data_IF_507573064724
#
_entry.id   IF_507573064724
#
_cell.length_a   1.000
_cell.length_b   1.000
_cell.length_c   1.000
_cell.angle_alpha   90.00
_cell.angle_beta   90.00
_cell.angle_gamma   90.00
#
_symmetry.space_group_name_H-M   'P 1'
#
loop_
_entity.id
_entity.type
_entity.pdbx_description
1 polymer ?
#
# COMPACT_ATOMS: atom_id res chain seq x y z
N UNK A 1 1.33 -7.62 8.48
CA UNK A 1 2.62 -7.77 8.99
C UNK A 1 2.94 -8.67 8.20
N UNK A 2 4.74 -8.82 7.19
CA UNK A 2 5.09 -9.86 6.44
C UNK A 2 4.51 -11.12 5.68
N UNK A 3 4.45 -11.49 4.68
CA UNK A 3 3.83 -12.33 4.36
C UNK A 3 1.89 -12.14 4.17
N UNK A 4 1.32 -11.45 4.69
CA UNK A 4 0.34 -10.72 4.57
C UNK A 4 -0.04 -10.20 2.73
N UNK A 5 -1.39 -10.47 2.37
CA UNK A 5 -1.35 -10.16 0.83
C UNK A 5 -2.17 -8.21 0.73
N UNK A 6 -1.98 -7.94 -0.03
CA UNK A 6 -3.18 -6.87 -0.36
C UNK A 6 -3.45 -7.02 -1.94
N UNK A 7 -4.94 -6.97 -2.19
CA UNK A 7 -5.69 -7.48 -3.35
C UNK A 7 -5.88 -5.82 -3.78
N UNK A 8 -5.40 -6.14 -5.08
CA UNK A 8 -6.33 -4.98 -6.01
C UNK A 8 -6.43 -5.65 -7.20
N UNK A 9 -8.50 -5.25 -6.95
CA UNK A 9 -9.41 -5.78 -8.23
C UNK A 9 -9.60 -4.35 -9.09
N UNK A 10 -9.42 -4.60 -10.29
CA UNK A 10 -9.74 -3.65 -11.38
C UNK A 10 -11.00 -4.34 -11.71
N UNK A 11 -11.88 -3.22 -12.40
CA UNK A 11 -12.98 -2.88 -12.75
C UNK A 11 -13.47 -4.13 -13.60
N UNK A 12 -12.77 -4.92 -14.58
CA UNK A 12 -12.46 -5.42 -15.22
C UNK A 12 -12.60 -6.68 -14.98
N UNK A 13 -12.35 -6.83 -13.36
CA UNK A 13 -12.52 -8.25 -13.09
C UNK A 13 -11.02 -9.05 -12.48
N UNK A 14 -9.94 -8.77 -13.06
CA UNK A 14 -8.49 -8.86 -12.69
C UNK A 14 -8.22 -9.05 -11.36
N UNK A 15 -7.32 -9.96 -10.78
CA UNK A 15 -7.23 -9.53 -9.75
C UNK A 15 -5.81 -9.72 -9.00
N UNK A 16 -5.14 -8.90 -8.74
CA UNK A 16 -3.60 -8.41 -8.65
C UNK A 16 -3.17 -8.64 -6.97
N UNK A 17 -2.60 -9.89 -6.21
CA UNK A 17 -2.09 -10.09 -5.19
C UNK A 17 -0.84 -9.43 -4.74
N UNK A 18 -0.30 -8.58 -4.31
CA UNK A 18 0.76 -8.15 -3.75
C UNK A 18 0.84 -8.96 -2.04
N UNK A 19 2.58 -9.06 -1.95
CA UNK A 19 2.96 -10.09 -0.76
C UNK A 19 3.81 -8.77 0.04
N UNK A 20 3.29 -8.80 1.45
CA UNK A 20 3.53 -7.85 2.08
C UNK A 20 5.62 -8.01 2.83
N UNK A 21 6.11 -7.17 2.24
CA UNK A 21 7.14 -7.33 2.72
C UNK A 21 8.10 -6.51 4.14
N UNK A 22 7.35 -5.15 3.69
CA UNK A 22 8.09 -4.05 4.99
C UNK A 22 6.82 -3.61 5.19
N UNK A 23 7.23 -3.26 6.58
CA UNK A 23 5.87 -2.49 7.59
C UNK A 23 6.54 -1.64 8.43
N UNK A 24 6.44 -0.17 8.11
CA UNK A 24 7.40 0.58 9.10
C UNK A 24 6.81 2.33 9.65
N UNK A 25 7.61 2.70 10.03
CA UNK A 25 6.72 4.17 10.33
C UNK A 25 8.16 5.36 10.14
N UNK A 26 7.72 5.80 9.32
CA UNK A 26 8.38 7.69 9.09
C UNK A 26 7.94 8.37 9.46
N UNK A 27 9.10 9.60 10.08
CA UNK A 27 8.79 10.91 10.04
C UNK A 27 8.48 11.39 8.61
N UNK A 28 7.55 12.13 9.03
CA UNK A 28 7.35 13.12 7.61
C UNK A 28 8.11 14.45 7.26
N UNK A 29 8.48 14.85 8.55
CA UNK A 29 9.85 16.03 8.18
C UNK A 29 10.89 15.45 7.96
N UNK A 30 11.31 14.64 7.56
CA UNK A 30 12.76 13.73 7.62
C UNK A 30 13.17 14.12 5.87
N UNK A 31 13.79 14.94 6.03
CA UNK A 31 14.61 15.29 4.17
C UNK A 31 14.45 14.00 3.18
N UNK A 32 14.41 12.94 3.96
CA UNK A 32 14.33 11.40 2.92
C UNK A 32 13.16 11.32 2.81
N UNK A 33 11.98 11.56 3.70
CA UNK A 33 11.10 10.74 3.83
C UNK A 33 10.44 10.75 2.52
N UNK A 34 10.49 10.98 1.03
CA UNK A 34 10.01 10.94 -0.09
C UNK A 34 10.60 9.79 -0.49
N UNK A 35 11.58 9.18 -0.15
CA UNK A 35 12.31 8.15 -1.33
C UNK A 35 11.19 7.20 -1.03
N UNK A 36 10.08 6.90 0.17
CA UNK A 36 9.57 5.78 0.02
C UNK A 36 8.45 5.59 -1.36
N UNK A 37 8.68 7.48 -1.75
CA UNK A 37 7.94 7.21 -3.25
C UNK A 37 8.54 6.82 -4.53
N UNK A 38 9.83 6.66 -4.41
CA UNK A 38 10.42 6.40 -5.55
C UNK A 38 9.99 5.35 -6.42
N UNK A 39 10.20 5.10 -8.06
CA UNK A 39 10.03 3.88 -8.02
C UNK A 39 10.77 3.04 -8.29
N UNK A 40 10.38 1.55 -8.09
CA UNK A 40 11.38 0.45 -7.93
C UNK A 40 11.56 -0.38 -8.92
N UNK A 41 12.32 -1.31 -9.14
CA UNK A 41 12.74 -2.04 -9.88
C UNK A 41 11.81 -3.13 -10.55
N UNK A 42 10.96 -3.41 -9.26
CA UNK A 42 10.08 -4.70 -8.89
C UNK A 42 8.83 -4.19 -9.02
N UNK A 43 7.77 -4.73 -9.43
CA UNK A 43 5.93 -4.25 -9.32
C UNK A 43 5.99 -4.44 -7.80
N UNK A 44 5.83 -2.98 -7.15
CA UNK A 44 5.54 -2.73 -5.92
C UNK A 44 4.60 -1.71 -5.89
N UNK A 45 3.57 -1.81 -5.18
CA UNK A 45 2.53 -1.52 -4.17
C UNK A 45 3.13 -1.06 -2.84
N UNK A 46 2.90 0.80 -2.70
CA UNK A 46 2.92 1.00 -1.48
C UNK A 46 1.87 1.72 -1.07
N UNK A 47 1.32 1.50 0.58
CA UNK A 47 0.34 1.88 0.98
C UNK A 47 0.91 2.81 1.84
N UNK A 48 0.21 4.02 2.23
CA UNK A 48 0.90 5.52 2.92
C UNK A 48 0.05 5.89 3.61
N UNK A 49 -0.23 5.95 4.85
CA UNK A 49 -1.61 6.39 5.92
C UNK A 49 -0.78 7.31 7.22
N UNK A 50 -1.30 7.98 7.69
CA UNK A 50 -1.57 8.57 9.49
C UNK A 50 -0.74 7.34 10.40
N UNK A 51 0.25 7.42 11.20
CA UNK A 51 0.89 6.83 12.25
C UNK A 51 1.47 7.29 13.19
N UNK A 52 2.40 6.25 13.84
CA UNK A 52 2.66 7.31 15.18
C UNK A 52 1.95 7.40 16.34
N UNK A 53 2.10 8.83 17.22
CA UNK A 53 1.20 9.14 18.13
C UNK A 53 0.17 10.28 17.32
N UNK A 54 -0.87 9.91 18.24
CA UNK A 54 -2.07 11.09 18.15
C UNK A 54 -1.93 12.75 18.53
N UNK A 55 -2.11 13.38 18.25
CA UNK A 55 -2.02 14.81 18.49
C UNK A 55 -3.10 15.38 18.25
N UNK A 56 -4.61 15.31 19.34
CA UNK A 56 -5.84 16.34 19.06
C UNK A 56 -5.29 17.73 17.86
N UNK A 57 -5.89 18.03 17.28
CA UNK A 57 -5.82 19.71 16.67
C UNK A 57 -7.32 20.68 16.76
N UNK A 58 -8.01 21.30 16.84
CA UNK A 58 -8.84 21.53 17.36
C UNK A 58 -9.84 21.25 16.01
N UNK A 59 -11.11 21.10 16.51
CA UNK A 59 -12.13 19.88 16.04
C UNK A 59 -12.78 19.50 15.92
N UNK A 60 -13.72 18.82 15.26
CA UNK A 60 -14.40 17.01 15.50
C UNK A 60 -13.84 15.96 15.10
N UNK A 61 -13.19 16.42 13.87
CA UNK A 61 -12.12 15.11 13.30
C UNK A 61 -10.61 15.75 13.04
N UNK A 62 -10.15 16.87 13.83
CA UNK A 62 -9.12 17.60 13.60
C UNK A 62 -8.23 16.73 14.45
N UNK A 63 -7.10 16.23 13.97
CA UNK A 63 -5.50 15.81 14.47
C UNK A 63 -4.61 15.54 13.40
N UNK A 64 -3.45 15.05 14.32
CA UNK A 64 -2.12 15.10 13.78
C UNK A 64 -1.56 14.10 14.21
N UNK A 65 -0.94 13.13 13.46
CA UNK A 65 -0.15 11.90 13.62
C UNK A 65 1.37 11.63 13.41
N UNK A 66 2.11 12.11 14.63
CA UNK A 66 3.50 12.12 14.35
C UNK A 66 4.35 11.69 13.02
N UNK A 67 3.71 10.45 12.80
CA UNK A 67 4.49 9.70 11.35
C UNK A 67 3.65 8.97 10.09
N UNK A 68 4.24 8.75 9.32
CA UNK A 68 3.21 8.03 8.44
C UNK A 68 3.78 6.25 8.98
N UNK A 69 2.38 5.63 8.60
CA UNK A 69 2.60 4.27 8.60
C UNK A 69 3.18 3.63 6.89
N UNK A 70 4.11 3.12 6.40
CA UNK A 70 4.46 2.48 5.43
C UNK A 70 4.31 0.55 5.06
N UNK A 71 3.64 0.88 4.24
CA UNK A 71 2.94 -0.94 4.19
C UNK A 71 3.91 -1.14 2.86
N UNK A 72 4.86 -1.46 2.26
CA UNK A 72 5.23 -2.47 1.02
C UNK A 72 5.55 -3.84 0.44
N UNK A 73 4.57 -4.00 -0.49
CA UNK A 73 4.38 -5.34 -1.31
C UNK A 73 4.62 -5.48 -2.13
N UNK A 74 5.31 -6.48 -3.26
CA UNK A 74 5.43 -7.03 -4.14
C UNK A 74 4.56 -7.68 -4.86
N UNK A 75 4.61 -8.07 -6.06
CA UNK A 75 3.50 -8.49 -6.85
C UNK A 75 3.56 -9.88 -6.43
N UNK A 76 2.57 -10.56 -6.18
CA UNK A 76 2.99 -11.96 -6.05
C UNK A 76 2.18 -12.95 -6.64
N UNK A 77 1.29 -12.48 -7.91
CA UNK A 77 0.04 -13.34 -8.36
C UNK A 77 -0.56 -12.32 -9.06
N UNK A 78 -1.39 -12.32 -10.52
CA UNK A 78 -2.12 -12.23 -11.15
C UNK A 78 -3.10 -13.12 -11.49
N UNK A 79 -3.98 -12.51 -11.45
CA UNK A 79 -5.76 -13.62 -11.75
C UNK A 79 -6.44 -12.90 -12.55
N UNK A 80 -6.19 -13.76 -14.20
CA UNK A 80 -7.33 -12.94 -14.74
C UNK A 80 -9.02 -13.00 -14.94
N UNK A 81 -9.48 -11.75 -15.01
CA UNK A 81 -11.01 -11.80 -15.42
C UNK A 81 -11.50 -12.91 -15.84
N UNK A 82 -12.34 -13.45 -14.75
CA UNK A 82 -13.26 -15.15 -14.95
C UNK A 82 -13.71 -14.97 -16.53
N UNK A 83 -14.25 -13.93 -17.29
CA UNK A 83 -14.48 -14.26 -18.30
C UNK A 83 -13.82 -14.19 -19.91
N UNK A 84 -12.58 -13.80 -19.10
CA UNK A 84 -11.41 -14.16 -20.16
C UNK A 84 -10.85 -15.20 -19.90
N UNK A 85 -10.83 -16.21 -19.09
CA UNK A 85 -10.76 -17.68 -18.91
C UNK A 85 -11.47 -18.21 -20.01
N UNK A 86 -12.96 -17.96 -20.04
CA UNK A 86 -13.98 -18.92 -20.61
C UNK A 86 -13.95 -18.59 -21.85
N UNK A 87 -13.12 -17.44 -22.79
CA UNK A 87 -13.21 -17.17 -24.19
C UNK A 87 -12.13 -17.74 -24.80
N UNK A 88 -10.97 -18.49 -23.93
CA UNK A 88 -9.79 -19.39 -24.41
C UNK A 88 -10.29 -20.92 -24.44
N UNK A 89 -11.11 -21.31 -24.39
CA UNK A 89 -11.57 -22.58 -24.44
C UNK A 89 -12.47 -23.11 -25.44
#
# INVERSE_FOLDING_TARGET
SGGDQILLRSADGVELSYTVEENFLIDPNDPSSLEVMAPTNDDTITVITCGGAYSPTGGQFGGWYSERRVVRATLSQVTPAPDAVVAAN
#
